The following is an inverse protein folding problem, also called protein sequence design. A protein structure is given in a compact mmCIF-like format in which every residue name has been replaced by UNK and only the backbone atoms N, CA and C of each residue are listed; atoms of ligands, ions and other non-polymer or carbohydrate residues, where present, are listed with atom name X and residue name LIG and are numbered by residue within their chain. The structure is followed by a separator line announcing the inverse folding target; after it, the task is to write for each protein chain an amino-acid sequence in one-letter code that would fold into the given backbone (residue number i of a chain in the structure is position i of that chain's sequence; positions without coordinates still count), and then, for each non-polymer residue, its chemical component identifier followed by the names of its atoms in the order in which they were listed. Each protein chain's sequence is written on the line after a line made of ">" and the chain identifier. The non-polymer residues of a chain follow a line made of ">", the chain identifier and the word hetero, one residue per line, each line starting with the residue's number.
data_IF_971129150263
#
_entry.id   IF_971129150263
#
_cell.length_a   1.000
_cell.length_b   1.000
_cell.length_c   1.000
_cell.angle_alpha   90.00
_cell.angle_beta   90.00
_cell.angle_gamma   90.00
#
_symmetry.space_group_name_H-M   'P 1'
#
loop_
_entity.id
_entity.type
_entity.pdbx_description
1 polymer ?
#
# COMPACT_ATOMS: atom_id res chain seq x y z
N UNK A 1 -12.06 18.59 -9.60
CA UNK A 1 -11.07 18.19 -9.22
C UNK A 1 -10.13 19.28 -9.40
N UNK A 2 -9.12 19.96 -8.92
CA UNK A 2 -7.91 20.82 -8.65
C UNK A 2 -6.86 19.86 -9.96
N UNK A 3 -6.38 21.20 -10.70
CA UNK A 3 -5.89 20.25 -12.13
C UNK A 3 -4.32 20.32 -11.67
N UNK A 4 -3.62 19.77 -10.31
CA UNK A 4 -2.69 20.08 -9.91
C UNK A 4 -1.76 18.93 -10.07
N UNK A 5 -2.76 17.62 -10.66
CA UNK A 5 -1.54 16.42 -10.94
C UNK A 5 -0.37 16.54 -12.08
N UNK A 6 -1.15 17.32 -12.64
CA UNK A 6 0.69 17.42 -13.90
C UNK A 6 1.70 17.77 -13.06
N UNK A 7 1.40 19.09 -12.23
CA UNK A 7 2.35 19.51 -11.56
C UNK A 7 2.75 18.50 -10.50
N UNK A 8 2.47 18.09 -9.61
CA UNK A 8 3.08 16.99 -8.48
C UNK A 8 3.77 16.38 -9.45
N UNK A 9 3.55 15.67 -10.65
CA UNK A 9 4.50 14.68 -11.16
C UNK A 9 6.14 15.45 -11.55
N UNK A 10 5.45 16.54 -12.07
CA UNK A 10 6.83 17.42 -12.20
C UNK A 10 7.78 17.96 -10.89
N UNK A 11 7.26 17.93 -9.83
CA UNK A 11 7.58 17.97 -8.84
C UNK A 11 8.67 16.82 -8.32
N UNK A 12 7.60 15.40 -8.58
CA UNK A 12 8.49 14.51 -8.22
C UNK A 12 9.86 14.31 -9.18
N UNK A 13 9.52 14.10 -10.33
CA UNK A 13 10.52 14.31 -11.27
C UNK A 13 12.00 15.26 -10.95
N UNK A 14 11.43 16.29 -10.33
CA UNK A 14 12.37 17.99 -9.92
C UNK A 14 13.29 17.63 -8.88
N UNK A 15 12.60 16.18 -7.85
CA UNK A 15 13.28 16.42 -6.63
C UNK A 15 13.28 14.69 -6.43
N UNK A 16 13.28 14.04 -7.14
CA UNK A 16 13.54 12.54 -7.46
C UNK A 16 14.92 12.47 -6.43
N UNK A 17 16.25 12.86 -6.33
CA UNK A 17 17.09 12.82 -6.45
C UNK A 17 17.10 13.25 -4.79
N UNK A 18 15.97 13.86 -4.25
CA UNK A 18 16.01 14.39 -3.07
C UNK A 18 14.54 13.99 -1.90
N UNK A 19 14.65 12.60 -1.73
CA UNK A 19 13.62 11.97 -1.06
C UNK A 19 12.38 11.95 -1.88
N UNK A 20 11.82 12.44 -2.66
CA UNK A 20 10.60 12.19 -3.27
C UNK A 20 11.29 10.63 -3.74
N UNK A 21 10.06 9.76 -3.92
CA UNK A 21 10.25 8.30 -4.47
C UNK A 21 9.48 7.94 -5.50
N UNK A 22 8.09 8.14 -5.09
CA UNK A 22 6.61 7.90 -6.04
C UNK A 22 6.04 9.29 -6.24
N UNK A 23 4.66 9.04 -6.81
CA UNK A 23 3.58 9.64 -6.57
C UNK A 23 2.14 9.13 -6.00
N UNK A 24 1.42 9.58 -5.53
CA UNK A 24 0.07 8.94 -5.12
C UNK A 24 -1.00 10.13 -5.25
N UNK A 25 -1.78 9.22 -5.27
CA UNK A 25 -3.25 9.76 -5.33
C UNK A 25 -4.06 9.50 -4.52
N UNK A 26 -4.88 10.57 -3.21
CA UNK A 26 -5.23 10.26 -1.92
C UNK A 26 -6.41 11.40 -2.14
N UNK A 27 -7.33 11.20 -1.20
CA UNK A 27 -8.58 12.11 -1.11
C UNK A 27 -9.94 11.53 -0.49
N UNK A 28 -11.45 11.84 -1.70
CA UNK A 28 -12.06 11.29 -1.18
C UNK A 28 -12.63 10.63 -2.21
N UNK A 29 -12.65 9.30 -2.11
CA UNK A 29 -12.94 7.76 -3.05
C UNK A 29 -13.61 7.95 -3.59
N UNK A 30 -14.96 8.42 -3.03
CA UNK A 30 -16.40 8.59 -3.23
C UNK A 30 -16.50 9.81 -4.76
N UNK A 31 -15.74 10.50 -4.61
CA UNK A 31 -15.97 11.37 -5.60
C UNK A 31 -15.59 10.87 -7.16
N UNK A 32 -16.90 11.01 -8.01
CA UNK A 32 -17.27 10.62 -9.32
C UNK A 32 -16.05 10.86 -10.38
N UNK A 33 -15.26 9.69 -10.91
CA UNK A 33 -14.36 10.14 -12.25
C UNK A 33 -14.40 10.44 -13.52
N UNK A 34 -15.65 10.96 -13.58
CA UNK A 34 -15.42 11.28 -14.84
C UNK A 34 -15.25 12.66 -15.61
N UNK A 35 -13.91 12.93 -14.93
CA UNK A 35 -12.96 13.80 -14.88
C UNK A 35 -11.51 13.89 -15.12
N UNK A 36 -11.48 12.60 -14.72
CA UNK A 36 -10.04 11.94 -14.40
C UNK A 36 -9.07 11.78 -15.17
N UNK A 37 -9.23 12.76 -16.30
CA UNK A 37 -8.39 13.14 -17.43
C UNK A 37 -6.79 13.61 -17.17
N UNK A 38 -6.57 14.63 -16.20
CA UNK A 38 -5.66 15.08 -15.87
C UNK A 38 -4.96 13.83 -15.01
N UNK A 39 -5.35 13.22 -13.76
CA UNK A 39 -4.76 12.32 -13.30
C UNK A 39 -4.17 10.75 -13.81
N UNK A 40 -4.83 10.58 -15.28
CA UNK A 40 -4.83 9.75 -15.92
C UNK A 40 -3.60 10.01 -16.47
N UNK A 41 -2.92 11.60 -17.38
CA UNK A 41 -2.15 11.81 -18.13
C UNK A 41 -0.85 12.51 -16.73
N UNK A 42 -1.09 12.59 -15.68
CA UNK A 42 -0.38 12.34 -14.91
C UNK A 42 0.75 11.15 -14.76
N UNK A 43 -0.26 10.01 -14.36
CA UNK A 43 0.30 8.94 -14.28
C UNK A 43 1.21 8.25 -15.61
N UNK A 44 0.42 8.58 -16.59
CA UNK A 44 0.92 7.96 -17.97
C UNK A 44 2.55 8.95 -17.92
N UNK A 45 2.08 9.77 -17.44
CA UNK A 45 3.37 10.50 -17.76
C UNK A 45 4.49 10.17 -16.55
N UNK A 46 4.31 9.87 -15.29
CA UNK A 46 4.82 9.37 -14.37
C UNK A 46 5.33 7.84 -14.33
N UNK A 47 4.44 7.16 -15.49
CA UNK A 47 5.20 5.76 -15.65
C UNK A 47 6.31 5.95 -16.85
N UNK A 48 6.08 7.35 -17.92
CA UNK A 48 7.00 7.10 -19.05
C UNK A 48 8.29 7.82 -18.29
N UNK A 49 8.56 8.58 -16.96
CA UNK A 49 9.38 9.70 -16.52
C UNK A 49 10.02 7.95 -15.42
N UNK A 50 9.68 7.08 -15.35
CA UNK A 50 10.18 5.98 -14.40
C UNK A 50 10.05 6.38 -12.75
N UNK A 51 9.00 7.24 -12.47
CA UNK A 51 8.88 7.76 -11.18
C UNK A 51 7.34 6.68 -10.86
N UNK A 52 8.06 6.24 -9.86
CA UNK A 52 7.20 4.92 -9.00
C UNK A 52 5.12 5.66 -8.22
N UNK A 53 4.56 4.39 -8.82
CA UNK A 53 3.48 4.78 -8.59
C UNK A 53 2.02 4.43 -7.48
N UNK A 54 1.85 4.70 -6.35
CA UNK A 54 0.70 4.26 -5.51
C UNK A 54 -0.30 5.05 -5.60
N UNK A 55 -1.62 4.16 -5.08
CA UNK A 55 -2.85 5.14 -5.43
C UNK A 55 -3.73 4.61 -4.39
N UNK A 56 -4.37 5.78 -3.20
CA UNK A 56 -5.27 5.00 -2.34
C UNK A 56 -6.88 4.16 -3.70
N UNK A 57 -6.49 3.02 -3.20
CA UNK A 57 -8.24 2.48 -4.24
C UNK A 57 -9.17 1.37 -2.88
N UNK A 58 -10.10 1.37 -3.39
CA UNK A 58 -10.72 0.39 -2.02
C UNK A 58 -10.69 0.13 -0.55
N UNK A 59 -10.33 1.48 -0.06
CA UNK A 59 -10.70 2.00 1.00
C UNK A 59 -12.46 2.19 1.18
N UNK A 60 -12.93 3.37 1.19
CA UNK A 60 -14.56 3.60 0.81
C UNK A 60 -14.58 3.19 -0.38
N UNK A 61 -14.41 2.93 -1.49
CA UNK A 61 -14.72 2.91 -2.90
C UNK A 61 -14.59 1.37 -3.35
N UNK A 62 -15.22 0.99 -4.06
CA UNK A 62 -15.64 -0.81 -4.92
C UNK A 62 -13.94 -1.36 -5.42
N UNK A 63 -14.08 -2.59 -5.34
CA UNK A 63 -12.86 -3.29 -5.76
C UNK A 63 -13.04 -3.17 -7.19
N UNK A 64 -13.59 -2.09 -8.40
CA UNK A 64 -13.32 -1.37 -9.27
C UNK A 64 -12.30 -0.41 -9.53
N UNK A 65 -12.12 0.58 -8.17
CA UNK A 65 -11.11 1.39 -8.31
C UNK A 65 -10.28 1.27 -7.90
N UNK A 66 -9.65 -0.25 -7.32
CA UNK A 66 -8.51 -1.18 -7.44
C UNK A 66 -7.83 -1.39 -8.25
N UNK A 67 -9.19 -1.93 -9.87
CA UNK A 67 -8.92 -2.53 -10.31
C UNK A 67 -8.26 -1.18 -11.80
N UNK A 68 -9.04 0.11 -11.56
CA UNK A 68 -9.15 1.26 -11.98
C UNK A 68 -6.98 1.67 -11.74
N UNK A 69 -7.16 1.59 -10.49
CA UNK A 69 -5.81 2.18 -10.00
C UNK A 69 -4.99 1.24 -10.81
N UNK A 70 -4.49 -0.39 -10.50
CA UNK A 70 -3.50 -0.94 -11.11
C UNK A 70 -3.58 -0.73 -12.81
N UNK A 71 -4.87 -1.13 -13.12
CA UNK A 71 -4.55 -1.34 -15.24
C UNK A 71 -4.96 -0.18 -15.80
N UNK A 72 -5.24 1.24 -15.23
CA UNK A 72 -5.21 2.40 -15.59
C UNK A 72 -4.08 3.30 -15.17
N UNK A 73 -4.00 3.30 -14.30
CA UNK A 73 -3.08 4.55 -13.46
C UNK A 73 -1.89 3.74 -13.32
N UNK A 74 -1.53 2.34 -14.05
CA UNK A 74 -0.45 1.43 -13.57
C UNK A 74 0.29 1.86 -12.15
N UNK A 75 -0.35 1.55 -10.92
CA UNK A 75 -0.28 1.45 -10.00
C UNK A 75 1.10 0.46 -9.58
N UNK A 76 1.78 0.71 -8.95
CA UNK A 76 2.46 -0.77 -8.15
C UNK A 76 2.58 -0.82 -7.49
N UNK A 77 1.72 -0.32 -6.12
CA UNK A 77 1.17 -0.42 -4.73
C UNK A 77 -0.59 0.33 -4.87
N UNK A 78 -1.23 -0.25 -3.90
CA UNK A 78 -2.27 -0.01 -3.61
C UNK A 78 -2.85 0.38 -1.87
N UNK A 79 -2.47 1.88 -1.79
CA UNK A 79 -3.56 2.43 -0.52
C UNK A 79 -4.68 1.90 0.02
N UNK A 80 -4.43 1.16 0.88
CA UNK A 80 -5.74 0.13 1.66
C UNK A 80 -5.87 -1.22 0.54
N UNK A 81 -6.76 -1.15 0.00
CA UNK A 81 -6.80 -2.47 -1.11
C UNK A 81 -8.02 -2.88 -0.48
N UNK A 82 -8.70 -3.08 0.80
CA UNK A 82 -9.56 -3.53 1.27
C UNK A 82 -10.70 -4.32 0.70
N UNK A 83 -11.04 -3.70 -0.06
CA UNK A 83 -12.84 -3.85 -1.02
C UNK A 83 -12.15 -4.72 -2.10
N UNK A 84 -10.86 -5.03 -2.48
CA UNK A 84 -10.66 -6.10 -3.72
C UNK A 84 -10.40 -7.35 -3.44
N UNK A 85 -11.59 -7.86 -1.96
CA UNK A 85 -11.61 -9.11 -1.65
C UNK A 85 -12.84 -9.51 -2.15
N UNK A 86 -13.73 -8.20 -2.42
CA UNK A 86 -14.99 -8.51 -2.52
C UNK A 86 -15.19 -8.92 -4.34
N UNK A 87 -14.08 -8.68 -4.97
CA UNK A 87 -13.85 -9.27 -6.91
C UNK A 87 -13.27 -10.57 -6.47
N UNK A 88 -13.33 -11.88 -5.93
CA UNK A 88 -12.14 -12.96 -5.88
C UNK A 88 -11.86 -12.89 -7.27
N UNK A 89 -12.10 -12.54 -8.54
CA UNK A 89 -11.35 -13.03 -9.29
C UNK A 89 -10.04 -11.93 -9.61
N UNK A 90 -10.89 -10.43 -9.46
CA UNK A 90 -9.48 -9.50 -9.67
C UNK A 90 -8.46 -9.76 -8.56
N UNK A 91 -9.36 -9.63 -7.16
CA UNK A 91 -8.04 -10.56 -6.15
C UNK A 91 -6.99 -11.51 -6.51
N UNK A 92 -7.68 -12.45 -7.25
CA UNK A 92 -6.76 -13.80 -7.65
C UNK A 92 -5.40 -12.92 -8.41
N UNK A 93 -5.85 -12.30 -9.54
CA UNK A 93 -4.98 -11.32 -10.23
C UNK A 93 -3.83 -10.95 -9.79
N UNK A 94 -4.37 -9.95 -8.15
CA UNK A 94 -3.25 -9.15 -8.49
C UNK A 94 -2.78 -9.91 -7.01
N UNK A 95 -2.90 -11.07 -6.61
CA UNK A 95 -2.40 -12.12 -6.13
C UNK A 95 -0.74 -12.59 -6.75
N UNK A 96 -1.52 -13.09 -8.05
CA UNK A 96 -0.25 -13.50 -9.22
C UNK A 96 0.82 -12.39 -9.82
N UNK A 97 0.24 -11.04 -9.77
CA UNK A 97 1.40 -9.99 -10.05
C UNK A 97 2.09 -9.44 -8.87
N UNK A 98 1.50 -10.06 -7.42
CA UNK A 98 2.37 -9.69 -6.39
C UNK A 98 2.21 -8.52 -5.82
N UNK A 99 1.05 -7.72 -6.13
CA UNK A 99 0.64 -6.42 -5.78
C UNK A 99 0.93 -6.30 -4.26
N UNK A 100 1.46 -4.94 -3.91
CA UNK A 100 1.46 -5.00 -2.39
C UNK A 100 0.21 -3.72 -2.54
N UNK A 101 0.06 -4.44 -0.80
CA UNK A 101 -1.05 -3.55 -0.28
C UNK A 101 -0.85 -2.86 0.75
N UNK A 102 -1.00 -1.55 0.94
CA UNK A 102 -0.91 -0.79 2.56
C UNK A 102 -1.33 -0.40 3.15
N UNK A 103 -1.81 -1.82 4.23
CA UNK A 103 -2.87 -2.24 5.32
C UNK A 103 -2.58 -1.11 6.34
N UNK A 104 -3.94 -0.47 6.44
CA UNK A 104 -4.43 0.58 7.91
C UNK A 104 -4.74 -0.14 9.02
N UNK A 105 -4.61 -0.91 9.90
CA UNK A 105 -5.82 -1.81 10.09
C UNK A 105 -6.69 -0.70 11.39
N UNK A 106 -5.91 0.27 12.12
CA UNK A 106 -6.70 1.14 12.84
C UNK A 106 -7.63 2.62 12.41
N UNK A 107 -6.81 2.78 11.63
CA UNK A 107 -7.32 4.00 10.81
C UNK A 107 -8.69 3.38 9.73
N UNK A 108 -8.46 1.97 8.86
CA UNK A 108 -9.95 1.69 8.26
C UNK A 108 -10.77 1.53 9.33
N UNK A 109 -11.14 1.23 10.37
CA UNK A 109 -11.80 1.10 11.65
C UNK A 109 -12.25 2.67 11.98
N UNK A 110 -11.86 3.71 12.38
CA UNK A 110 -11.68 5.16 12.43
C UNK A 110 -12.70 5.58 10.96
N UNK A 111 -12.28 5.17 9.79
CA UNK A 111 -12.72 5.57 8.46
C UNK A 111 -14.06 4.96 8.56
N UNK A 112 -14.37 4.27 8.74
CA UNK A 112 -15.11 3.23 8.29
C UNK A 112 -14.87 2.40 7.10
N UNK A 113 -13.62 2.21 6.68
CA UNK A 113 -13.82 1.76 5.64
C UNK A 113 -13.88 0.26 5.81
N UNK A 114 -13.38 -0.35 7.25
CA UNK A 114 -13.80 -1.50 7.42
C UNK A 114 -14.41 -1.92 8.65
N UNK A 115 -14.80 -3.45 9.03
CA UNK A 115 -15.73 -3.83 9.75
C UNK A 115 -15.35 -3.44 11.09
N UNK A 116 -16.10 -2.63 11.81
CA UNK A 116 -15.85 -2.65 13.27
C UNK A 116 -15.59 -3.67 14.32
N UNK A 117 -15.96 -4.68 13.93
CA UNK A 117 -15.38 -6.21 14.40
C UNK A 117 -13.81 -6.74 13.51
N UNK A 118 -12.79 -6.43 14.10
CA UNK A 118 -11.45 -6.94 13.55
C UNK A 118 -11.26 -8.30 13.59
N UNK A 119 -12.08 -9.02 13.82
CA UNK A 119 -12.59 -10.69 13.12
C UNK A 119 -12.66 -10.74 11.84
N UNK A 120 -13.04 -9.63 11.04
CA UNK A 120 -13.94 -9.90 10.18
C UNK A 120 -13.21 -8.78 8.82
N UNK A 121 -11.92 -8.24 9.42
CA UNK A 121 -10.83 -7.39 8.75
C UNK A 121 -10.30 -8.04 7.09
N UNK A 122 -10.14 -7.60 6.33
CA UNK A 122 -9.92 -8.37 4.84
C UNK A 122 -8.42 -8.40 5.13
N UNK A 123 -7.61 -7.47 5.62
CA UNK A 123 -6.10 -8.48 5.93
C UNK A 123 -5.56 -9.55 6.72
N UNK A 124 -7.04 -10.46 6.97
CA UNK A 124 -6.98 -11.50 7.72
C UNK A 124 -6.93 -12.64 6.32
N UNK A 125 -7.77 -12.48 5.13
CA UNK A 125 -7.80 -13.03 4.06
C UNK A 125 -6.28 -12.62 2.98
N UNK A 126 -5.71 -11.64 3.57
CA UNK A 126 -4.73 -11.39 2.71
C UNK A 126 -3.12 -12.20 3.63
N UNK A 127 -3.37 -12.54 5.02
CA UNK A 127 -2.43 -13.31 5.31
C UNK A 127 -2.39 -14.66 5.03
N UNK A 128 -3.55 -15.14 5.31
CA UNK A 128 -4.49 -16.60 4.70
C UNK A 128 -3.48 -17.23 3.47
N UNK A 129 -3.83 -16.25 2.50
CA UNK A 129 -3.35 -16.68 1.54
C UNK A 129 -1.98 -15.76 0.88
N UNK A 130 -1.21 -15.15 1.93
CA UNK A 130 -0.16 -14.92 1.64
C UNK A 130 0.50 -13.71 0.88
N UNK A 131 -0.42 -12.79 0.61
CA UNK A 131 -0.37 -11.47 0.27
C UNK A 131 0.66 -10.43 0.19
N UNK A 132 1.24 -10.00 -0.54
CA UNK A 132 1.86 -8.81 -0.08
C UNK A 132 1.56 -7.48 0.34
N UNK A 133 2.26 -7.49 1.30
CA UNK A 133 1.63 -5.98 2.44
C UNK A 133 2.07 -5.65 3.20
N UNK A 134 1.85 -4.22 3.80
CA UNK A 134 2.78 -3.76 4.78
C UNK A 134 1.26 -3.44 5.98
N UNK A 135 1.96 -3.10 7.18
CA UNK A 135 1.21 -2.60 8.37
C UNK A 135 1.37 -1.19 8.49
N UNK A 136 0.81 -0.30 8.48
CA UNK A 136 1.03 1.36 8.65
C UNK A 136 -0.07 2.07 9.42
N UNK A 137 0.31 3.26 9.70
CA UNK A 137 -0.53 3.76 11.13
C UNK A 137 -1.34 5.10 10.03
N UNK A 138 -1.36 5.48 8.77
CA UNK A 138 -1.92 6.35 8.20
C UNK A 138 -1.63 7.70 8.34
N UNK A 139 -2.93 8.25 9.19
CA UNK A 139 -2.60 9.68 9.88
C UNK A 139 -2.94 9.42 11.53
N UNK A 140 -1.67 9.17 12.21
CA UNK A 140 -1.34 9.05 13.56
C UNK A 140 -1.96 10.17 14.25
N UNK A 141 -1.42 11.47 13.55
CA UNK A 141 -1.82 12.97 14.44
C UNK A 141 -3.63 12.58 14.98
N UNK A 142 -4.51 12.23 13.99
CA UNK A 142 -5.89 12.54 13.94
C UNK A 142 -6.08 11.09 14.73
N UNK A 143 -6.01 9.77 14.02
CA UNK A 143 -6.27 8.79 14.78
C UNK A 143 -5.46 8.57 16.38
N UNK A 144 -4.67 9.65 16.52
CA UNK A 144 -4.22 9.30 18.09
C UNK A 144 -3.04 8.18 18.39
N UNK A 145 -2.56 8.01 17.52
CA UNK A 145 -2.05 5.99 17.61
C UNK A 145 -0.57 6.33 17.18
N UNK A 146 0.02 5.09 16.92
CA UNK A 146 1.77 4.77 16.69
C UNK A 146 1.13 3.55 16.41
N UNK A 147 2.12 3.31 15.93
CA UNK A 147 2.37 1.83 15.26
C UNK A 147 2.34 0.69 16.02
N UNK A 148 2.32 1.21 16.96
CA UNK A 148 1.97 0.07 18.04
C UNK A 148 0.88 -0.48 18.16
N UNK A 149 0.32 0.57 17.72
CA UNK A 149 -1.72 0.35 17.98
C UNK A 149 -1.82 -0.71 16.93
N UNK A 150 -1.46 -0.48 15.83
CA UNK A 150 -1.84 -1.31 14.42
C UNK A 150 -1.41 -2.94 14.99
N UNK A 151 -0.10 -2.56 15.42
CA UNK A 151 0.39 -4.36 15.22
C UNK A 151 0.02 -4.65 16.64
N UNK A 152 -0.99 -4.06 17.59
CA UNK A 152 -1.44 -4.50 18.87
C UNK A 152 -3.25 -5.29 18.44
N UNK A 153 -3.60 -4.69 17.72
CA UNK A 153 -4.85 -4.89 16.98
C UNK A 153 -4.49 -6.29 15.87
N UNK A 154 -4.00 -6.11 15.10
CA UNK A 154 -4.30 -7.10 13.83
C UNK A 154 -3.08 -8.66 15.30
N UNK A 155 -2.64 -8.57 15.97
CA UNK A 155 -2.19 -9.72 17.12
C UNK A 155 -3.31 -9.83 17.67
N UNK A 156 -3.71 -9.22 18.54
CA UNK A 156 -5.08 -9.62 19.47
C UNK A 156 -6.03 -10.32 18.88
N UNK A 157 -6.45 -9.43 17.45
CA UNK A 157 -7.88 -9.96 17.17
C UNK A 157 -7.58 -10.52 15.83
N UNK A 158 -6.82 -10.60 15.07
CA UNK A 158 -6.47 -11.24 13.67
C UNK A 158 -5.07 -12.46 13.27
N UNK A 159 -4.77 -12.74 14.75
CA UNK A 159 -3.80 -14.15 15.01
C UNK A 159 -2.67 -13.56 13.97
N UNK A 160 -2.44 -12.75 14.30
CA UNK A 160 -0.79 -12.02 13.84
C UNK A 160 0.07 -12.99 14.62
N UNK A 161 1.65 -13.27 13.84
CA UNK A 161 2.65 -14.29 15.01
C UNK A 161 3.57 -13.06 14.74
N UNK A 162 4.92 -13.25 15.26
CA UNK A 162 6.41 -12.61 14.81
C UNK A 162 6.58 -13.28 13.74
N UNK A 163 6.58 -14.53 13.27
CA UNK A 163 6.57 -14.96 11.82
C UNK A 163 6.16 -13.91 11.05
N UNK A 164 4.72 -13.92 10.75
CA UNK A 164 3.46 -13.06 10.04
C UNK A 164 4.76 -11.17 10.04
N UNK A 165 4.56 -11.00 11.66
CA UNK A 165 5.41 -9.76 11.39
C UNK A 165 6.54 -9.21 10.69
N UNK A 166 7.27 -10.45 11.09
CA UNK A 166 8.93 -10.19 10.29
C UNK A 166 8.81 -10.43 8.76
N UNK A 167 7.74 -11.41 8.01
CA UNK A 167 7.15 -11.63 6.45
C UNK A 167 6.30 -10.28 5.80
N UNK A 168 5.55 -9.64 6.71
CA UNK A 168 5.05 -8.46 6.03
C UNK A 168 6.34 -7.21 6.09
N UNK A 169 6.93 -7.18 6.93
CA UNK A 169 8.57 -6.08 7.05
C UNK A 169 9.31 -6.06 5.71
N UNK A 170 9.97 -7.74 5.49
CA UNK A 170 10.62 -8.30 4.70
C UNK A 170 9.44 -7.41 3.03
N UNK A 171 8.60 -8.18 3.06
CA UNK A 171 7.36 -8.01 1.93
C UNK A 171 7.52 -6.05 1.77
N UNK A 172 7.45 -5.45 2.97
CA UNK A 172 7.16 -3.88 2.66
C UNK A 172 8.89 -3.04 2.26
N UNK A 173 9.77 -3.75 2.82
CA UNK A 173 11.36 -3.62 2.08
C UNK A 173 11.37 -3.79 0.48
N UNK A 174 10.61 -5.13 0.64
CA UNK A 174 10.87 -5.52 -1.01
C UNK A 174 10.03 -4.92 -2.42
N UNK A 175 8.69 -4.71 -1.51
CA UNK A 175 8.04 -3.51 -2.52
C UNK A 175 8.26 -2.04 -1.77
N UNK A 176 9.37 -1.15 -1.42
CA UNK A 176 9.98 -0.10 -1.18
C UNK A 176 10.25 0.28 -2.70
N UNK A 177 10.14 1.69 -2.76
CA UNK A 177 10.51 3.07 -3.76
C UNK A 177 11.94 3.12 -3.96
N UNK A 178 12.73 2.73 -2.66
CA UNK A 178 14.11 2.58 -2.96
C UNK A 178 14.90 2.07 -4.00
N UNK A 179 16.22 2.62 -4.33
CA UNK A 179 16.80 2.26 -5.59
C UNK A 179 17.62 0.63 -5.07
N UNK A 180 18.14 -0.12 -6.10
CA UNK A 180 18.00 -1.50 -5.50
C UNK A 180 19.54 -1.66 -4.24
N UNK A 181 20.15 -0.95 -4.25
CA UNK A 181 21.51 -1.04 -3.94
C UNK A 181 21.05 -0.79 -2.44
N UNK A 182 20.00 0.30 -1.96
CA UNK A 182 19.43 0.58 -0.54
C UNK A 182 18.08 -0.41 -0.10
N UNK A 183 17.83 -0.52 -1.14
CA UNK A 183 16.91 -1.69 -0.79
C UNK A 183 17.41 -2.47 -0.44
N UNK A 184 18.77 -3.63 -1.15
CA UNK A 184 19.19 -4.85 -0.25
C UNK A 184 19.71 -4.24 1.14
N UNK A 185 20.28 -2.91 1.26
CA UNK A 185 20.93 -2.77 2.48
C UNK A 185 19.60 -2.64 3.67
N UNK A 186 19.03 -2.24 3.06
CA UNK A 186 17.61 -2.43 4.27
C UNK A 186 17.21 -4.08 4.37
N UNK A 187 17.40 -4.57 3.21
CA UNK A 187 16.77 -5.99 3.39
C UNK A 187 17.92 -6.49 4.68
N UNK A 188 19.08 -6.66 4.14
CA UNK A 188 19.94 -6.92 5.27
C UNK A 188 20.35 -6.60 6.51
N UNK A 189 19.54 -5.42 6.79
CA UNK A 189 19.16 -4.40 8.04
C UNK A 189 18.70 -5.82 9.05
N UNK A 190 16.91 -5.54 8.16
CA UNK A 190 15.95 -6.69 8.58
C UNK A 190 16.54 -8.55 8.76
N UNK A 191 16.98 -8.56 7.46
CA UNK A 191 17.46 -9.72 7.93
C UNK A 191 18.06 -10.16 9.46
N UNK A 192 19.68 -9.69 9.49
CA UNK A 192 20.09 -9.51 10.67
C UNK A 192 19.34 -9.17 12.27
N UNK A 193 18.55 -7.65 12.13
CA UNK A 193 17.49 -8.01 13.19
C UNK A 193 16.32 -8.90 13.65
N UNK A 194 16.06 -10.16 12.57
CA UNK A 194 15.03 -10.70 13.08
C UNK A 194 16.19 -12.17 13.14
N UNK A 195 17.70 -12.71 13.05
CA UNK A 195 18.02 -13.34 13.54
C UNK A 195 17.98 -14.50 11.86
N UNK A 196 17.38 -13.56 10.64
CA UNK A 196 17.57 -15.04 9.46
C UNK A 196 18.78 -14.51 8.64
N UNK A 197 19.81 -14.35 9.20
CA UNK A 197 21.36 -14.69 8.24
C UNK A 197 22.00 -16.29 8.15
N UNK A 198 21.96 -16.39 7.00
CA UNK A 198 21.98 -17.68 6.82
C UNK A 198 23.26 -18.09 7.85
N UNK A 199 23.00 -19.24 8.47
CA UNK A 199 24.73 -19.48 9.09
C UNK A 199 25.74 -19.58 7.77
N UNK A 200 26.49 -19.14 7.94
CA UNK A 200 27.96 -19.39 6.79
C UNK A 200 28.03 -20.90 7.18
N UNK A 201 27.89 -21.44 5.77
CA UNK A 201 28.78 -23.04 6.00
C UNK A 201 29.92 -22.86 5.51
#
# INVERSE_FOLDING_TARGET
>A
LPGWSPEVVELCKKYQNDSVVAVDLAGDETLKVEDYSEHKRAYEEAERCGIHRTVHAGEAGPAAMVQEAVYVLKAERVGHGYHVVEDPELYKQLLKIKMHFEVCPWSSYLTGACSPDFTKHPVIQFKKDRANYSLNTDDPLIFNSTIDKDYGIVKEHMGFTEEEFRRVNINAAQSSFLPEKEKQELLNKLYEAYGMVPKAS
#
